data_IF_813542818989
#
_entry.id   IF_813542818989
#
_cell.length_a   1.000
_cell.length_b   1.000
_cell.length_c   1.000
_cell.angle_alpha   90.00
_cell.angle_beta   90.00
_cell.angle_gamma   90.00
#
_symmetry.space_group_name_H-M   'P 1'
#
loop_
_entity.id
_entity.type
_entity.pdbx_description
1 polymer ?
#
# COMPACT_ATOMS: atom_id res chain seq x y z
N UNK A 1 -0.70 -19.16 -1.61
CA UNK A 1 0.85 -18.77 -1.90
C UNK A 1 1.44 -19.44 -0.97
N UNK A 2 2.42 -19.92 -0.97
CA UNK A 2 3.36 -21.18 -0.03
C UNK A 2 4.07 -20.69 1.03
N UNK A 3 4.31 -19.21 0.80
CA UNK A 3 5.03 -18.89 1.19
C UNK A 3 5.03 -17.12 1.87
N UNK A 4 4.85 -16.40 2.98
CA UNK A 4 4.56 -15.71 2.96
C UNK A 4 5.52 -14.60 2.51
N UNK A 5 4.39 -13.14 2.73
CA UNK A 5 5.00 -11.96 1.64
C UNK A 5 4.84 -10.79 2.78
N UNK A 6 6.07 -10.48 3.06
CA UNK A 6 5.96 -9.21 3.95
C UNK A 6 6.67 -7.75 2.73
N UNK A 7 5.71 -6.87 3.09
CA UNK A 7 6.25 -5.52 2.56
C UNK A 7 6.58 -4.66 4.24
N UNK A 8 7.45 -3.63 4.05
CA UNK A 8 7.94 -2.94 4.89
C UNK A 8 8.51 -1.71 4.77
N UNK A 9 8.41 -0.24 4.89
CA UNK A 9 9.08 0.90 4.44
C UNK A 9 8.47 2.02 5.37
N UNK A 10 9.36 3.44 5.39
CA UNK A 10 8.84 4.13 6.21
C UNK A 10 8.47 5.31 5.72
N UNK A 11 8.23 6.26 6.04
CA UNK A 11 7.34 7.67 5.53
C UNK A 11 7.19 8.90 6.53
N UNK A 12 7.92 9.84 6.32
CA UNK A 12 7.97 11.06 7.10
C UNK A 12 7.17 11.95 6.47
N UNK A 13 6.22 12.93 6.90
CA UNK A 13 5.54 14.31 6.49
C UNK A 13 6.36 15.18 7.41
N UNK A 14 7.13 15.76 6.84
CA UNK A 14 8.07 16.69 7.43
C UNK A 14 7.33 18.08 7.79
N UNK A 15 6.08 18.40 7.40
CA UNK A 15 5.37 19.41 7.49
C UNK A 15 4.46 19.08 7.96
N UNK A 16 3.87 17.86 8.14
CA UNK A 16 2.65 17.15 8.31
C UNK A 16 2.17 17.67 6.31
N UNK A 17 0.84 16.61 6.80
CA UNK A 17 0.14 16.69 5.11
C UNK A 17 -1.15 17.41 5.35
N UNK A 18 -2.07 17.49 4.38
CA UNK A 18 -3.16 18.41 4.37
C UNK A 18 -3.75 17.18 2.88
N UNK A 19 -3.22 17.44 2.34
CA UNK A 19 -3.58 16.23 1.42
C UNK A 19 -2.85 15.68 0.42
N UNK A 20 -2.77 14.38 0.06
CA UNK A 20 -1.53 13.89 -0.35
C UNK A 20 -1.60 12.18 0.28
N UNK A 21 -0.92 11.39 -0.65
CA UNK A 21 -0.02 10.24 -0.18
C UNK A 21 1.27 9.92 -0.33
N UNK A 22 1.29 8.35 0.93
CA UNK A 22 2.76 8.19 1.19
C UNK A 22 2.66 6.31 0.56
N UNK A 23 2.06 6.16 -0.43
CA UNK A 23 1.96 5.10 -0.16
C UNK A 23 2.89 4.27 -1.67
N UNK A 24 3.28 3.15 -1.64
CA UNK A 24 4.05 2.57 -2.50
C UNK A 24 3.13 1.29 -3.61
N UNK A 25 3.33 1.41 -4.83
CA UNK A 25 2.99 0.25 -5.60
C UNK A 25 4.09 -0.71 -5.98
N UNK A 26 3.32 -2.05 -6.17
CA UNK A 26 4.41 -2.96 -6.41
C UNK A 26 3.91 -3.52 -7.89
N UNK A 27 4.63 -2.69 -9.03
CA UNK A 27 4.28 -3.12 -10.17
C UNK A 27 3.77 -4.62 -10.54
N UNK A 28 2.75 -4.89 -11.86
CA UNK A 28 2.39 -6.29 -11.83
C UNK A 28 3.98 -6.73 -13.21
N UNK A 29 4.11 -8.02 -12.84
CA UNK A 29 4.99 -8.50 -14.00
C UNK A 29 4.44 -8.12 -15.13
N UNK A 30 5.43 -7.69 -16.68
CA UNK A 30 5.12 -7.57 -17.72
C UNK A 30 6.51 -7.58 -18.46
N UNK A 31 6.64 -8.39 -19.19
CA UNK A 31 8.21 -8.54 -20.19
C UNK A 31 8.00 -7.21 -20.73
N UNK A 32 6.68 -6.74 -21.51
CA UNK A 32 6.75 -5.23 -21.80
C UNK A 32 6.71 -3.92 -20.66
N UNK A 33 6.90 -3.96 -19.47
CA UNK A 33 7.41 -3.12 -18.65
C UNK A 33 8.19 -2.18 -18.62
N UNK A 34 8.05 -0.80 -19.06
CA UNK A 34 8.75 0.18 -19.24
C UNK A 34 8.98 0.98 -18.40
N UNK A 35 9.49 0.84 -17.39
CA UNK A 35 9.57 2.16 -16.21
C UNK A 35 9.95 3.73 -16.19
N UNK A 36 10.32 3.51 -17.74
CA UNK A 36 10.29 5.18 -18.24
C UNK A 36 9.02 5.61 -18.52
N UNK A 37 8.01 4.98 -18.76
CA UNK A 37 6.41 5.15 -19.17
C UNK A 37 5.75 4.99 -17.84
N UNK A 38 6.21 5.06 -16.77
CA UNK A 38 5.60 4.75 -15.52
C UNK A 38 4.52 5.78 -15.52
N UNK A 39 3.47 5.35 -14.75
CA UNK A 39 2.13 6.11 -15.13
C UNK A 39 1.15 5.98 -13.73
N UNK A 40 -0.10 6.68 -13.62
CA UNK A 40 -1.02 6.18 -13.17
C UNK A 40 -1.69 4.57 -13.47
N UNK A 41 -1.80 5.15 -14.11
CA UNK A 41 -2.42 3.63 -14.89
C UNK A 41 -1.41 2.12 -15.31
N UNK A 42 -0.50 2.55 -14.89
CA UNK A 42 0.64 1.54 -15.03
C UNK A 42 0.04 0.19 -14.17
N UNK A 43 -0.13 -1.06 -14.68
CA UNK A 43 -0.54 -2.37 -13.95
C UNK A 43 0.51 -2.21 -12.44
N UNK A 44 -0.43 -2.82 -11.58
CA UNK A 44 0.03 -3.20 -10.19
C UNK A 44 -0.40 -4.12 -9.82
N UNK A 45 0.23 -4.89 -8.60
CA UNK A 45 -0.48 -5.85 -8.05
C UNK A 45 -0.74 -5.57 -6.48
N UNK A 46 0.22 -4.89 -6.37
CA UNK A 46 -0.06 -4.02 -4.48
C UNK A 46 -0.29 -3.27 -4.57
N UNK A 47 -1.01 -2.00 -3.80
CA UNK A 47 -0.91 -0.65 -3.13
C UNK A 47 -0.94 -0.84 -1.70
N UNK A 48 -0.01 -0.05 -1.29
CA UNK A 48 -0.03 -0.34 0.00
C UNK A 48 0.46 0.89 1.47
N UNK A 49 0.12 1.87 1.76
CA UNK A 49 0.58 2.70 2.76
C UNK A 49 -0.20 4.00 2.89
N UNK A 50 0.10 5.22 3.82
CA UNK A 50 -0.80 6.19 4.49
C UNK A 50 -1.15 7.06 2.92
N UNK A 51 -2.59 7.12 3.15
CA UNK A 51 -3.08 8.50 2.41
C UNK A 51 -4.48 9.41 2.96
N UNK A 52 -3.66 10.86 2.56
CA UNK A 52 -4.71 11.69 3.61
C UNK A 52 -5.15 12.83 2.62
N UNK A 53 -6.71 13.11 2.60
CA UNK A 53 -7.11 13.90 2.28
C UNK A 53 -8.16 14.65 2.47
N UNK A 54 -8.10 16.23 3.45
CA UNK A 54 -8.61 16.83 4.48
C UNK A 54 -8.85 15.76 5.47
N UNK A 55 -10.43 15.05 6.25
CA UNK A 55 -10.28 14.59 6.94
C UNK A 55 -10.18 13.04 6.98
N UNK A 56 -10.20 12.39 5.29
CA UNK A 56 -10.12 11.38 5.05
C UNK A 56 -8.77 10.85 5.47
N UNK A 57 -8.68 10.01 5.94
CA UNK A 57 -7.41 9.13 6.56
C UNK A 57 -7.58 7.77 6.63
N UNK A 58 -6.28 7.32 5.68
CA UNK A 58 -6.34 5.77 5.40
C UNK A 58 -4.97 5.32 5.33
N UNK A 59 -4.89 4.18 5.53
CA UNK A 59 -4.01 3.42 5.28
C UNK A 59 -4.44 2.63 4.33
N UNK A 60 -4.17 2.55 2.64
CA UNK A 60 -4.68 1.58 1.70
C UNK A 60 -3.42 0.15 1.65
N UNK A 61 -4.41 -1.22 1.64
CA UNK A 61 -4.13 -1.86 0.95
C UNK A 61 -5.07 -2.72 0.32
N UNK A 62 -4.39 -2.82 -1.13
CA UNK A 62 -5.13 -3.04 -2.39
C UNK A 62 -4.38 -3.74 -3.02
N UNK A 63 -5.41 -4.51 -3.73
CA UNK A 63 -4.86 -5.81 -4.65
C UNK A 63 -5.45 -6.42 -5.91
N UNK A 64 -4.70 -6.33 -6.85
CA UNK A 64 -5.29 -6.69 -8.07
C UNK A 64 -4.92 -8.51 -8.36
N UNK A 65 -6.38 -9.22 -8.33
CA UNK A 65 -6.68 -10.64 -8.65
C UNK A 65 -7.19 -10.71 -9.78
N UNK A 66 -6.60 -11.74 -10.38
CA UNK A 66 -6.63 -12.23 -11.55
C UNK A 66 -7.56 -13.49 -11.47
N UNK A 67 -8.91 -13.36 -11.79
CA UNK A 67 -10.04 -14.87 -11.84
C UNK A 67 -9.32 -15.33 -12.90
N UNK A 68 -8.80 -16.71 -12.37
CA UNK A 68 -8.38 -17.83 -13.39
C UNK A 68 -9.18 -18.57 -14.30
N UNK A 69 -10.35 -18.13 -13.83
CA UNK A 69 -11.50 -18.92 -14.82
C UNK A 69 -11.91 -17.90 -15.55
N UNK A 70 -12.15 -16.62 -15.85
CA UNK A 70 -12.80 -15.62 -16.44
C UNK A 70 -11.78 -14.72 -16.94
N UNK A 71 -10.66 -14.40 -16.31
CA UNK A 71 -9.57 -13.78 -16.83
C UNK A 71 -9.38 -12.24 -16.53
N UNK A 72 -10.36 -12.17 -15.81
CA UNK A 72 -10.78 -10.57 -15.33
C UNK A 72 -9.84 -10.29 -14.23
N UNK A 73 -9.32 -9.07 -13.99
CA UNK A 73 -9.05 -8.70 -13.46
C UNK A 73 -9.63 -7.66 -12.58
N UNK A 74 -9.57 -8.15 -11.19
CA UNK A 74 -10.32 -7.15 -10.11
C UNK A 74 -9.42 -6.29 -9.13
N UNK A 75 -9.78 -5.43 -9.07
CA UNK A 75 -8.95 -4.31 -8.04
C UNK A 75 -10.22 -4.66 -6.57
N UNK A 76 -9.47 -5.16 -5.27
CA UNK A 76 -9.67 -5.21 -4.13
C UNK A 76 -9.55 -4.56 -3.12
N UNK A 77 -10.21 -3.96 -2.15
CA UNK A 77 -9.22 -2.96 -1.22
C UNK A 77 -9.80 -3.71 -0.47
N UNK A 78 -9.17 -3.66 0.95
CA UNK A 78 -8.98 -4.17 2.45
C UNK A 78 -9.65 -2.65 3.13
N UNK A 79 -10.88 -3.84 3.74
CA UNK A 79 -11.97 -2.75 4.92
C UNK A 79 -10.74 -1.87 5.42
N UNK A 80 -11.31 -0.50 5.71
CA UNK A 80 -10.48 0.69 6.36
C UNK A 80 -10.16 0.40 7.85
N UNK A 81 -9.29 0.20 8.74
CA UNK A 81 -8.87 0.75 10.21
C UNK A 81 -10.04 1.74 10.80
N UNK A 82 -10.51 1.05 12.26
CA UNK A 82 -11.21 2.39 13.00
C UNK A 82 -10.25 2.29 13.92
N UNK A 83 -8.86 2.93 13.99
CA UNK A 83 -8.13 3.34 14.81
C UNK A 83 -7.48 4.60 14.51
N UNK A 84 -7.60 5.84 15.13
CA UNK A 84 -7.09 6.96 14.93
C UNK A 84 -5.81 6.57 14.37
N UNK A 85 -5.74 7.48 12.71
CA UNK A 85 -4.51 7.58 12.47
C UNK A 85 -3.46 8.72 12.60
N UNK A 86 -4.24 10.03 12.87
CA UNK A 86 -4.18 11.93 12.53
C UNK A 86 -2.60 12.10 13.07
N UNK A 87 -2.03 11.24 14.00
CA UNK A 87 -0.61 11.26 14.68
C UNK A 87 0.26 11.00 13.33
N UNK A 88 -0.27 9.75 12.64
CA UNK A 88 0.59 9.57 12.17
C UNK A 88 1.03 10.57 10.64
N UNK A 89 0.25 11.29 10.38
CA UNK A 89 0.10 12.63 9.33
C UNK A 89 0.49 14.02 9.70
N UNK A 90 0.51 13.76 11.06
CA UNK A 90 0.57 15.48 11.61
C UNK A 90 1.95 15.28 12.49
N UNK A 91 2.19 14.51 13.17
CA UNK A 91 2.98 14.78 14.24
C UNK A 91 4.95 14.91 13.48
N UNK A 92 5.07 15.13 12.15
CA UNK A 92 6.23 15.13 11.93
C UNK A 92 7.41 14.18 12.20
N UNK A 93 6.71 12.96 12.57
CA UNK A 93 7.96 11.85 12.73
C UNK A 93 7.84 10.93 11.65
N UNK A 94 8.95 9.74 11.44
CA UNK A 94 9.35 9.05 11.02
C UNK A 94 8.37 8.13 11.35
N UNK A 95 7.45 7.01 10.91
CA UNK A 95 6.69 6.02 10.90
C UNK A 95 7.19 4.91 10.14
N UNK A 96 7.14 3.49 10.67
CA UNK A 96 7.26 2.15 9.77
C UNK A 96 5.43 1.65 9.46
N UNK A 97 5.61 1.89 7.98
CA UNK A 97 4.69 0.95 7.73
C UNK A 97 4.64 -0.31 7.20
N UNK A 98 3.92 -1.46 7.74
CA UNK A 98 4.72 -2.86 7.19
C UNK A 98 3.35 -3.60 6.82
N UNK A 99 2.80 -4.40 5.61
CA UNK A 99 2.11 -5.12 5.49
C UNK A 99 2.94 -6.57 5.42
N UNK A 100 2.09 -7.98 6.17
CA UNK A 100 1.96 -9.00 6.02
C UNK A 100 1.01 -9.66 5.48
N UNK A 101 1.02 -10.31 4.32
CA UNK A 101 0.44 -11.28 3.89
C UNK A 101 0.55 -12.55 3.61
N UNK A 102 -0.55 -13.50 4.60
CA UNK A 102 0.17 -14.67 4.50
C UNK A 102 -0.50 -15.98 3.68
N UNK A 103 0.01 -17.21 3.99
CA UNK A 103 -0.47 -18.27 2.95
C UNK A 103 -1.66 -18.49 3.29
N UNK A 104 -2.35 -18.16 4.08
CA UNK A 104 -4.06 -18.44 4.71
C UNK A 104 -5.00 -17.42 4.19
N UNK A 105 -3.68 -16.55 3.44
CA UNK A 105 -5.10 -15.64 2.57
C UNK A 105 -5.62 -14.48 3.70
N UNK A 106 -4.44 -14.55 5.40
CA UNK A 106 -5.28 -13.21 6.17
C UNK A 106 -4.05 -12.60 5.88
N UNK A 107 -4.40 -11.00 6.22
CA UNK A 107 -3.63 -9.98 6.40
C UNK A 107 -3.25 -9.61 7.47
N UNK A 108 -2.12 -8.74 7.40
CA UNK A 108 -2.14 -7.87 8.96
C UNK A 108 -1.09 -6.40 8.56
N UNK A 109 -1.39 -5.55 8.79
CA UNK A 109 -1.00 -4.20 8.67
C UNK A 109 -0.80 -3.59 9.79
N UNK A 110 0.62 -2.70 10.30
CA UNK A 110 1.54 -2.82 11.49
C UNK A 110 1.75 -1.06 10.87
N UNK A 111 1.71 -0.30 11.80
CA UNK A 111 2.62 0.80 11.64
C UNK A 111 3.09 1.49 13.30
N UNK A 112 4.36 1.60 13.15
CA UNK A 112 5.43 1.45 14.34
C UNK A 112 5.40 0.12 15.24
N UNK A 113 5.43 -0.97 14.33
CA UNK A 113 5.19 -2.71 15.15
C UNK A 113 3.87 -2.80 16.00
N UNK A 114 2.66 -1.49 15.56
CA UNK A 114 1.42 -1.57 16.20
C UNK A 114 0.33 -2.26 15.11
N UNK A 115 -0.14 -3.42 15.29
CA UNK A 115 -1.10 -3.54 14.50
C UNK A 115 -2.41 -2.95 14.31
N UNK A 116 -2.22 -2.25 13.18
CA UNK A 116 -3.56 -0.98 13.00
C UNK A 116 -4.58 -2.00 12.45
N UNK A 117 -4.62 -2.51 10.95
CA UNK A 117 -5.54 -3.66 10.62
C UNK A 117 -5.09 -4.95 10.29
N UNK A 118 -6.07 -6.02 9.93
CA UNK A 118 -6.12 -6.71 9.89
C UNK A 118 -7.68 -8.12 9.28
N UNK A 119 -7.51 -8.95 8.59
CA UNK A 119 -8.60 -9.18 8.01
C UNK A 119 -8.26 -10.70 7.03
N UNK A 120 -9.39 -11.11 6.20
CA UNK A 120 -9.05 -11.87 5.30
C UNK A 120 -9.11 -11.41 3.89
N UNK A 121 -8.13 -11.50 2.93
CA UNK A 121 -8.51 -11.08 1.45
C UNK A 121 -9.69 -11.94 0.30
N UNK A 122 -10.11 -12.50 1.19
CA UNK A 122 -11.49 -13.65 0.65
C UNK A 122 -12.59 -12.54 1.15
N UNK A 123 -12.67 -12.24 2.27
CA UNK A 123 -13.56 -11.85 3.33
C UNK A 123 -13.81 -10.67 3.55
N UNK A 124 -12.74 -10.05 3.42
CA UNK A 124 -12.69 -8.16 4.18
C UNK A 124 -12.39 -7.61 3.14
N UNK A 125 -13.00 -7.65 1.58
CA UNK A 125 -12.68 -7.47 0.71
C UNK A 125 -13.41 -6.00 -0.02
N UNK A 126 -14.23 -5.24 -0.25
CA UNK A 126 -14.87 -4.22 -1.05
C UNK A 126 -14.84 -4.74 -2.45
N UNK A 127 -15.76 -4.56 -3.42
CA UNK A 127 -15.53 -4.42 -4.82
C UNK A 127 -16.20 -2.95 -4.59
N UNK A 128 -15.40 -1.85 -5.36
CA UNK A 128 -15.93 -0.57 -5.67
C UNK A 128 -14.99 0.01 -6.31
N UNK A 129 -15.57 0.77 -7.45
CA UNK A 129 -15.16 1.33 -8.55
C UNK A 129 -13.94 2.46 -8.09
N UNK A 130 -13.26 2.55 -9.46
CA UNK A 130 -12.25 3.03 -9.57
C UNK A 130 -12.46 4.99 -9.51
N UNK A 131 -11.34 5.60 -8.34
CA UNK A 131 -11.09 6.70 -7.70
C UNK A 131 -9.39 7.29 -8.23
N UNK A 132 -9.49 8.20 -8.87
CA UNK A 132 -8.19 8.81 -9.20
C UNK A 132 -7.38 8.54 -8.03
N UNK A 133 -5.99 8.29 -8.16
CA UNK A 133 -5.03 8.45 -7.03
C UNK A 133 -3.66 8.68 -8.17
N UNK A 134 -3.04 10.39 -6.85
CA UNK A 134 -1.68 11.09 -7.25
C UNK A 134 -0.65 9.76 -7.04
N UNK A 135 -0.06 9.58 -7.62
CA UNK A 135 1.38 8.77 -7.20
C UNK A 135 2.54 9.65 -6.51
N UNK A 136 3.15 9.34 -5.23
CA UNK A 136 4.17 10.05 -5.38
C UNK A 136 5.56 9.09 -5.23
N UNK A 137 6.74 9.35 -6.21
CA UNK A 137 7.69 9.07 -6.01
C UNK A 137 8.60 8.79 -5.14
N UNK A 138 8.89 7.54 -4.77
CA UNK A 138 10.27 7.34 -3.91
C UNK A 138 11.31 6.83 -4.63
N UNK A 139 12.33 7.32 -5.26
CA UNK A 139 13.48 7.36 -5.87
C UNK A 139 14.51 6.72 -4.64
N UNK A 140 14.42 5.54 -3.93
CA UNK A 140 15.66 5.51 -3.32
C UNK A 140 17.33 5.38 -4.27
N UNK A 141 17.51 6.60 -3.93
CA UNK A 141 19.09 6.53 -4.91
C UNK A 141 20.18 6.08 -4.13
N UNK A 142 21.06 5.11 -4.91
CA UNK A 142 21.43 4.06 -4.68
C UNK A 142 23.22 4.44 -3.61
N UNK A 143 22.76 4.98 -2.65
CA UNK A 143 23.87 5.26 -2.26
C UNK A 143 23.49 5.40 -0.32
N UNK A 144 23.10 4.10 0.01
CA UNK A 144 23.48 3.60 1.34
C UNK A 144 24.10 2.85 1.59
N UNK A 145 25.18 3.18 1.42
CA UNK A 145 26.09 1.96 2.35
C UNK A 145 25.94 1.50 4.18
N UNK A 146 25.49 -0.21 4.02
CA UNK A 146 25.40 -0.33 5.66
C UNK A 146 26.78 -1.03 5.78
N UNK A 147 27.58 -0.53 6.44
CA UNK A 147 28.35 -1.30 7.38
C UNK A 147 27.71 -2.29 7.92
N UNK A 148 28.64 -3.29 8.21
CA UNK A 148 28.68 -4.45 9.10
C UNK A 148 28.61 -4.44 10.04
#
# INVERSE_FOLDING_TARGET
MDKEFVLQYEVNFLEGISCGGGYVKLLSADPKLNLTQFHDKTPYTIMFGPDKCGMDMKIHFIFRHRNPKTGVIEEKHAKQSSKPLDTYFSDKKTHLYTLVVRSDNSFEIYVDQTLVNSGNLLKDVNHLMPLFFIIAYVLVTPNAYFPL
#
